data_IF_443584927740
#
_entry.id   IF_443584927740
#
_cell.length_a   1.000
_cell.length_b   1.000
_cell.length_c   1.000
_cell.angle_alpha   90.00
_cell.angle_beta   90.00
_cell.angle_gamma   90.00
#
_symmetry.space_group_name_H-M   'P 1'
#
loop_
_entity.id
_entity.type
_entity.pdbx_description
1 polymer ?
#
# COMPACT_ATOMS: atom_id res chain seq x y z
N UNK A 1 -2.16 -35.16 7.31
CA UNK A 1 -0.48 -35.55 7.30
C UNK A 1 -0.12 -34.89 8.05
N UNK A 2 0.02 -35.13 9.64
CA UNK A 2 0.52 -34.52 10.83
C UNK A 2 2.02 -34.08 10.71
N UNK A 3 2.58 -32.41 10.93
CA UNK A 3 3.36 -32.62 11.06
C UNK A 3 4.54 -33.10 11.69
N UNK A 4 5.38 -33.09 12.14
CA UNK A 4 6.58 -33.57 13.25
C UNK A 4 6.79 -32.50 13.79
N UNK A 5 7.27 -32.62 15.48
CA UNK A 5 7.18 -31.60 16.16
C UNK A 5 8.62 -30.73 15.61
N UNK A 6 9.93 -31.31 15.38
CA UNK A 6 10.71 -30.38 14.30
C UNK A 6 10.50 -29.36 12.94
N UNK A 7 9.43 -30.06 12.49
CA UNK A 7 8.66 -29.63 11.31
C UNK A 7 8.32 -28.06 11.70
N UNK A 8 7.31 -28.60 12.36
CA UNK A 8 6.34 -27.44 13.17
C UNK A 8 7.23 -26.03 13.53
N UNK A 9 8.33 -26.54 14.52
CA UNK A 9 8.78 -25.28 14.58
C UNK A 9 9.82 -23.95 13.48
N UNK A 10 10.32 -25.63 13.10
CA UNK A 10 10.54 -24.92 11.67
C UNK A 10 10.47 -23.76 10.74
N UNK A 11 8.50 -24.34 10.91
CA UNK A 11 7.76 -23.53 9.93
C UNK A 11 8.01 -22.68 10.83
N UNK A 12 7.35 -22.42 11.84
CA UNK A 12 6.99 -21.19 12.91
C UNK A 12 8.08 -20.27 12.81
N UNK A 13 9.14 -20.79 12.73
CA UNK A 13 10.71 -19.69 12.91
C UNK A 13 11.02 -18.78 11.52
N UNK A 14 10.54 -19.78 10.52
CA UNK A 14 10.75 -18.97 8.77
C UNK A 14 9.80 -17.87 9.26
N UNK A 15 8.53 -18.35 9.40
CA UNK A 15 7.12 -17.70 9.43
C UNK A 15 7.44 -16.12 9.97
N UNK A 16 8.01 -16.03 11.23
CA UNK A 16 8.25 -14.95 12.07
C UNK A 16 9.63 -14.12 11.07
N UNK A 17 10.76 -14.79 10.62
CA UNK A 17 11.68 -13.93 10.07
C UNK A 17 11.05 -13.37 8.90
N UNK A 18 9.56 -13.91 7.72
CA UNK A 18 9.30 -13.34 6.79
C UNK A 18 8.36 -12.08 7.27
N UNK A 19 7.83 -12.30 8.33
CA UNK A 19 6.93 -11.17 8.78
C UNK A 19 7.50 -10.25 9.39
N UNK A 20 9.10 -9.88 9.64
CA UNK A 20 9.17 -9.03 10.61
C UNK A 20 10.26 -8.77 9.11
N UNK A 21 10.99 -9.19 8.18
CA UNK A 21 11.21 -8.84 6.44
C UNK A 21 10.37 -7.93 5.71
N UNK A 22 8.76 -8.07 6.21
CA UNK A 22 7.70 -7.48 5.60
C UNK A 22 7.47 -6.57 6.02
N UNK A 23 7.38 -6.16 7.53
CA UNK A 23 7.34 -5.30 8.10
C UNK A 23 8.32 -3.89 7.80
N UNK A 24 9.58 -4.66 7.96
CA UNK A 24 11.11 -3.74 7.25
C UNK A 24 10.76 -2.32 6.12
N UNK A 25 10.44 -4.02 5.12
CA UNK A 25 10.02 -3.58 3.49
C UNK A 25 8.81 -2.48 3.55
N UNK A 26 7.90 -2.66 4.33
CA UNK A 26 6.62 -1.73 4.30
C UNK A 26 6.84 -0.94 4.65
N UNK A 27 7.89 -0.09 5.91
CA UNK A 27 8.07 0.91 6.29
C UNK A 27 8.98 1.64 5.43
N UNK A 28 9.87 0.77 4.59
CA UNK A 28 11.11 1.64 3.68
C UNK A 28 10.23 2.39 2.54
N UNK A 29 9.10 1.48 1.66
CA UNK A 29 8.39 1.77 1.10
C UNK A 29 7.57 2.73 1.36
N UNK A 30 7.19 2.96 2.56
CA UNK A 30 6.54 4.05 2.96
C UNK A 30 7.02 5.30 2.98
N UNK A 31 8.15 5.11 3.51
CA UNK A 31 9.31 6.54 3.67
C UNK A 31 9.46 7.05 2.50
N UNK A 32 9.81 6.16 1.50
CA UNK A 32 10.35 6.33 -0.30
C UNK A 32 8.79 7.36 -0.71
N UNK A 33 7.74 6.37 -0.46
CA UNK A 33 6.53 7.31 -0.99
C UNK A 33 6.08 8.34 -0.03
N UNK A 34 6.47 8.71 0.64
CA UNK A 34 6.53 10.32 1.49
C UNK A 34 7.21 10.66 0.34
N UNK A 35 8.76 10.47 0.81
CA UNK A 35 9.65 11.34 0.13
C UNK A 35 8.81 11.66 -1.28
N UNK A 36 8.68 10.90 -2.21
CA UNK A 36 8.23 11.59 -3.74
C UNK A 36 6.99 11.99 -3.31
N UNK A 37 6.10 11.84 -2.74
CA UNK A 37 4.81 12.79 -2.37
C UNK A 37 5.12 13.83 -2.14
N UNK A 38 6.24 14.53 -1.09
CA UNK A 38 6.25 15.80 -0.71
C UNK A 38 7.59 16.24 -1.87
N UNK A 39 8.13 15.86 -2.68
CA UNK A 39 8.97 16.30 -3.51
C UNK A 39 8.20 16.82 -4.81
N UNK A 40 7.15 15.84 -4.95
CA UNK A 40 6.21 16.28 -6.10
C UNK A 40 4.91 17.79 -6.08
N UNK A 41 4.49 17.24 -4.42
CA UNK A 41 3.55 18.28 -3.78
C UNK A 41 3.68 19.79 -4.30
N UNK A 42 4.63 20.39 -4.83
CA UNK A 42 4.72 21.78 -4.87
C UNK A 42 4.49 22.49 -6.15
N UNK A 43 4.61 21.11 -6.90
CA UNK A 43 4.57 21.25 -8.59
C UNK A 43 2.98 20.48 -8.80
N UNK A 44 2.30 20.31 -8.12
CA UNK A 44 0.84 19.57 -8.34
C UNK A 44 -0.02 20.92 -7.67
N UNK A 45 0.55 21.38 -6.88
CA UNK A 45 -0.37 22.70 -6.08
C UNK A 45 -0.28 23.67 -6.87
N UNK A 46 0.64 24.11 -7.83
CA UNK A 46 1.02 25.39 -8.89
C UNK A 46 0.37 24.45 -9.94
N UNK A 47 0.15 23.51 -10.58
CA UNK A 47 -0.27 22.87 -12.44
C UNK A 47 -1.56 21.90 -11.87
N UNK A 48 -2.07 21.72 -10.89
CA UNK A 48 -3.60 20.57 -10.98
C UNK A 48 -4.50 21.55 -10.24
N UNK A 49 -3.79 22.46 -8.57
CA UNK A 49 -5.02 22.76 -8.13
C UNK A 49 -5.49 24.18 -8.08
N UNK A 50 -4.78 25.39 -8.99
CA UNK A 50 -4.94 26.23 -9.71
C UNK A 50 -5.49 26.16 -10.96
N UNK A 51 -5.46 24.57 -11.96
CA UNK A 51 -6.26 24.31 -13.18
C UNK A 51 -7.45 24.08 -12.99
N UNK A 52 -8.15 24.58 -13.95
CA UNK A 52 -9.91 24.42 -14.38
C UNK A 52 -9.62 22.78 -13.95
N UNK A 53 -11.15 22.90 -13.31
CA UNK A 53 -11.70 21.18 -13.12
C UNK A 53 -12.32 20.79 -14.37
N UNK A 54 -11.32 19.31 -15.00
CA UNK A 54 -11.69 19.00 -15.80
C UNK A 54 -11.49 17.29 -15.53
N UNK A 55 -11.80 15.97 -16.43
CA UNK A 55 -11.25 14.80 -16.67
C UNK A 55 -9.92 14.52 -16.02
N UNK A 56 -9.28 15.13 -16.63
CA UNK A 56 -7.42 15.42 -16.56
C UNK A 56 -6.79 15.53 -14.71
N UNK A 57 -8.23 16.40 -14.23
CA UNK A 57 -7.77 16.73 -12.72
C UNK A 57 -8.23 15.31 -12.01
N UNK A 58 -9.55 15.28 -12.15
CA UNK A 58 -9.68 13.96 -11.64
C UNK A 58 -9.26 12.71 -11.39
N UNK A 59 -9.07 12.38 -12.65
CA UNK A 59 -8.39 10.96 -13.08
C UNK A 59 -6.80 11.34 -11.84
N UNK A 60 -5.74 12.32 -12.38
CA UNK A 60 -4.77 12.24 -11.35
C UNK A 60 -4.90 12.48 -10.16
N UNK A 61 -5.71 12.94 -9.26
CA UNK A 61 -6.06 12.93 -7.49
C UNK A 61 -6.93 11.74 -7.57
N UNK A 62 -7.18 11.07 -8.29
CA UNK A 62 -7.87 9.69 -7.78
C UNK A 62 -6.77 8.69 -8.32
N UNK A 63 -5.56 8.56 -9.05
CA UNK A 63 -4.72 7.57 -8.95
C UNK A 63 -4.09 8.08 -7.87
N UNK A 64 -3.61 9.31 -7.51
CA UNK A 64 -3.18 10.17 -6.20
C UNK A 64 -2.67 9.46 -5.03
N UNK A 65 -4.11 9.99 -4.73
CA UNK A 65 -5.14 9.68 -3.01
C UNK A 65 -5.58 8.55 -2.84
N UNK A 66 -5.89 7.63 -3.88
CA UNK A 66 -6.08 5.96 -3.43
C UNK A 66 -5.00 5.55 -2.82
N UNK A 67 -3.84 5.73 -3.09
CA UNK A 67 -2.60 4.99 -2.65
C UNK A 67 -2.64 5.48 -0.72
N UNK A 68 -3.34 6.71 -0.50
CA UNK A 68 -3.19 6.83 0.95
C UNK A 68 -3.97 6.34 2.21
N UNK A 69 -5.10 5.86 1.38
CA UNK A 69 -5.62 4.44 2.50
C UNK A 69 -5.10 3.23 2.57
N UNK A 70 -4.26 2.67 1.50
CA UNK A 70 -3.52 2.06 1.40
C UNK A 70 -2.24 1.99 2.23
N UNK A 71 -1.45 2.86 2.12
CA UNK A 71 -0.58 3.43 3.08
C UNK A 71 -1.04 3.27 4.46
N UNK A 72 -2.19 4.08 5.07
CA UNK A 72 -2.73 4.27 6.13
C UNK A 72 -2.73 2.48 6.87
N UNK A 73 -3.33 1.56 5.83
CA UNK A 73 -3.49 0.53 6.65
C UNK A 73 -2.40 -0.29 6.51
N UNK A 74 -1.56 0.14 5.95
CA UNK A 74 0.20 -0.91 6.29
C UNK A 74 0.49 -0.80 7.19
N UNK A 75 0.59 0.79 7.04
CA UNK A 75 1.24 1.36 8.19
C UNK A 75 0.98 1.08 9.89
N UNK A 76 -0.50 1.26 9.91
CA UNK A 76 -1.24 0.40 10.96
C UNK A 76 -1.13 -1.03 11.55
N UNK A 77 -0.98 -1.96 10.29
CA UNK A 77 -0.98 -3.21 11.05
C UNK A 77 0.74 -3.23 10.96
N UNK A 78 1.67 -2.68 10.27
CA UNK A 78 3.14 -2.56 10.57
C UNK A 78 3.55 -2.32 11.96
N UNK A 79 3.35 -1.19 12.86
CA UNK A 79 3.27 -0.59 13.91
C UNK A 79 2.43 -0.95 14.75
N UNK A 80 1.29 -1.33 14.62
CA UNK A 80 0.40 -1.96 15.69
C UNK A 80 0.13 -3.23 15.64
N UNK A 81 1.67 -4.07 16.24
CA UNK A 81 1.39 -5.48 16.60
C UNK A 81 0.46 -6.57 16.94
N UNK A 82 -0.76 -5.67 18.25
CA UNK A 82 -1.99 -6.26 18.92
C UNK A 82 -3.04 -5.90 18.11
N UNK A 83 -3.06 -5.30 17.18
CA UNK A 83 -4.30 -4.76 16.20
C UNK A 83 -4.77 -5.98 15.70
N UNK A 84 -5.87 -6.49 15.92
CA UNK A 84 -7.01 -7.49 15.29
C UNK A 84 -6.24 -7.99 13.45
N UNK A 85 -6.01 -8.48 13.44
CA UNK A 85 -4.64 -8.83 11.82
C UNK A 85 -5.97 -9.38 10.93
N UNK A 86 -6.82 -8.57 11.01
CA UNK A 86 -7.72 -9.99 9.70
C UNK A 86 -7.10 -9.62 8.42
N UNK A 87 -5.86 -10.74 8.42
CA UNK A 87 -5.93 -11.25 7.02
C UNK A 87 -6.16 -11.09 5.82
N UNK A 88 -7.35 -11.53 5.97
CA UNK A 88 -8.58 -11.25 4.57
C UNK A 88 -9.01 -10.14 4.25
N UNK A 89 -9.27 -9.49 5.41
CA UNK A 89 -9.68 -8.35 4.94
C UNK A 89 -8.47 -7.11 4.24
N UNK A 90 -6.57 -7.14 5.07
CA UNK A 90 -5.97 -6.93 4.19
C UNK A 90 -5.71 -7.48 2.66
N UNK A 91 -5.67 -8.66 2.60
CA UNK A 91 -5.63 -9.61 1.36
C UNK A 91 -6.70 -8.67 0.33
N UNK A 92 -7.58 -9.06 0.81
CA UNK A 92 -8.77 -8.59 -0.34
C UNK A 92 -8.99 -7.24 -0.79
N UNK A 93 -8.62 -6.58 0.73
CA UNK A 93 -8.37 -4.83 0.19
C UNK A 93 -7.07 -4.58 -0.64
N UNK A 94 -5.90 -4.94 -0.69
CA UNK A 94 -4.62 -4.61 -1.44
C UNK A 94 -4.91 -4.91 -2.17
N UNK A 95 -6.29 -6.63 -3.25
CA UNK A 95 -5.98 -6.73 -4.50
C UNK A 95 -7.02 -5.67 -5.07
N UNK A 96 -8.09 -4.95 -4.52
CA UNK A 96 -8.88 -4.58 -5.05
C UNK A 96 -8.46 -3.55 -5.14
N UNK A 97 -7.79 -2.86 -4.57
CA UNK A 97 -6.86 -1.50 -4.48
C UNK A 97 -5.97 -1.74 -5.85
N UNK A 98 -5.30 -2.92 -6.13
CA UNK A 98 -4.22 -3.12 -7.09
C UNK A 98 -5.08 -2.92 -8.29
N UNK A 99 -6.08 -3.60 -8.46
CA UNK A 99 -7.33 -3.73 -9.52
C UNK A 99 -7.92 -2.42 -10.14
N UNK A 100 -8.17 -1.33 -9.04
CA UNK A 100 -8.11 -0.16 -9.00
C UNK A 100 -7.62 0.47 -9.68
N UNK A 101 -6.62 0.96 -9.34
CA UNK A 101 -4.93 1.25 -9.78
C UNK A 101 -5.19 1.06 -11.26
N UNK A 102 -4.44 -0.56 -11.67
CA UNK A 102 -4.63 -0.68 -13.13
C UNK A 102 -5.86 0.09 -13.82
N UNK A 103 -6.60 -0.42 -13.26
CA UNK A 103 -7.86 0.09 -14.64
C UNK A 103 -7.73 1.94 -14.72
N UNK A 104 -7.55 2.51 -13.25
CA UNK A 104 -7.59 4.09 -13.89
C UNK A 104 -5.57 4.32 -14.40
N UNK A 105 -4.87 3.39 -14.48
CA UNK A 105 -4.04 3.68 -15.30
C UNK A 105 -3.68 3.31 -16.70
N UNK A 106 -4.92 2.05 -17.23
CA UNK A 106 -5.02 1.65 -18.43
C UNK A 106 -6.05 2.91 -18.91
N UNK A 107 -7.24 3.25 -18.47
CA UNK A 107 -7.96 4.75 -18.71
C UNK A 107 -7.30 5.81 -18.77
N UNK A 108 -6.21 5.96 -18.26
CA UNK A 108 -5.05 7.38 -18.98
C UNK A 108 -4.64 6.93 -20.21
N UNK A 109 -4.41 6.03 -20.45
CA UNK A 109 -3.91 5.10 -21.83
C UNK A 109 -4.65 5.22 -22.92
N UNK A 110 -5.64 5.29 -22.62
CA UNK A 110 -7.02 5.06 -23.85
C UNK A 110 -7.35 6.21 -24.07
#
# INVERSE_FOLDING_TARGET
MSLSAPQAVALLASSFANAQVVVYVEVAAATLFFYDYFTTFPSEVELVWRGKWGAGKILFLMGRYIMWPELTIVLYYALFKDAPNNCRFTVTYSLWSVLIGITIGDGVFL
#
